data_IF_061730700907
#
_entry.id   IF_061730700907
#
_cell.length_a   1.000
_cell.length_b   1.000
_cell.length_c   1.000
_cell.angle_alpha   90.00
_cell.angle_beta   90.00
_cell.angle_gamma   90.00
#
_symmetry.space_group_name_H-M   'P 1'
#
loop_
_entity.id
_entity.type
_entity.pdbx_description
1 polymer ?
#
# COMPACT_ATOMS: atom_id res chain seq x y z
N UNK A 1 -27.44 36.52 32.47
CA UNK A 1 -27.47 35.69 31.97
C UNK A 1 -26.39 35.94 31.21
N UNK A 2 -25.29 35.17 30.85
CA UNK A 2 -23.90 35.36 29.89
C UNK A 2 -24.56 34.51 28.44
N UNK A 3 -24.86 35.60 27.54
CA UNK A 3 -25.17 34.77 26.36
C UNK A 3 -24.23 34.11 25.62
N UNK A 4 -24.00 32.76 25.52
CA UNK A 4 -23.49 31.85 24.93
C UNK A 4 -23.73 31.88 23.43
N UNK A 5 -23.21 33.01 22.31
CA UNK A 5 -22.83 33.46 21.15
C UNK A 5 -22.54 31.75 20.73
N UNK A 6 -23.09 30.89 20.38
CA UNK A 6 -22.64 29.04 19.99
C UNK A 6 -21.93 30.06 18.54
N UNK A 7 -20.74 29.37 19.13
CA UNK A 7 -19.74 29.49 17.56
C UNK A 7 -20.60 28.82 16.84
N UNK A 8 -20.90 29.88 15.54
CA UNK A 8 -21.45 28.48 14.23
C UNK A 8 -20.11 28.86 13.42
N UNK A 9 -20.27 27.12 12.78
CA UNK A 9 -19.03 26.99 11.07
C UNK A 9 -19.94 26.75 10.09
N UNK A 10 -19.29 27.57 9.15
CA UNK A 10 -19.98 27.35 8.07
C UNK A 10 -19.03 26.51 7.70
N UNK A 11 -19.87 25.52 6.67
CA UNK A 11 -18.78 24.20 5.50
C UNK A 11 -19.22 24.49 4.41
N UNK A 12 -18.56 25.10 3.44
CA UNK A 12 -18.45 25.40 2.20
C UNK A 12 -17.51 24.17 1.31
N UNK A 13 -17.87 24.28 0.02
CA UNK A 13 -17.12 23.45 -0.88
C UNK A 13 -16.15 24.48 -2.24
N UNK A 14 -14.88 24.22 -1.73
CA UNK A 14 -13.93 24.80 -2.79
C UNK A 14 -13.74 24.67 -4.09
N UNK A 15 -13.46 22.89 -3.86
CA UNK A 15 -13.86 21.75 -5.05
C UNK A 15 -13.61 20.41 -5.06
N UNK A 16 -13.29 19.74 -5.42
CA UNK A 16 -13.35 17.87 -4.97
C UNK A 16 -11.93 18.17 -3.97
N UNK A 17 -11.04 18.37 -3.96
CA UNK A 17 -9.99 18.46 -2.61
C UNK A 17 -10.42 19.08 -1.47
N UNK A 18 -10.79 20.12 -1.53
CA UNK A 18 -10.84 20.85 -0.53
C UNK A 18 -12.01 21.72 0.02
N UNK A 19 -12.80 21.10 1.32
CA UNK A 19 -13.42 22.12 1.79
C UNK A 19 -12.89 23.23 2.84
N UNK A 20 -13.76 24.52 2.58
CA UNK A 20 -13.52 25.71 3.49
C UNK A 20 -14.77 25.72 4.87
N UNK A 21 -13.48 26.20 5.59
CA UNK A 21 -14.53 26.03 6.96
C UNK A 21 -14.53 27.22 7.33
N UNK A 22 -15.64 28.33 7.51
CA UNK A 22 -15.78 30.14 8.07
C UNK A 22 -16.04 29.70 8.89
N UNK A 23 -14.80 30.24 10.31
CA UNK A 23 -15.09 30.04 11.64
C UNK A 23 -14.52 31.30 11.94
N UNK A 24 -15.13 31.72 13.75
CA UNK A 24 -14.24 32.97 14.16
C UNK A 24 -12.61 32.31 14.09
N UNK A 25 -12.01 33.50 14.95
CA UNK A 25 -11.02 33.52 15.29
C UNK A 25 -10.04 32.13 16.25
N UNK A 26 -10.95 31.97 17.67
CA UNK A 26 -10.74 31.08 18.61
C UNK A 26 -11.32 29.67 18.12
N UNK A 27 -12.35 29.16 17.73
CA UNK A 27 -12.48 28.69 16.43
C UNK A 27 -11.55 27.52 15.41
N UNK A 28 -11.01 28.67 14.81
CA UNK A 28 -10.34 28.51 13.94
C UNK A 28 -8.88 27.64 14.34
N UNK A 29 -8.52 28.80 16.09
CA UNK A 29 -7.14 27.92 16.41
C UNK A 29 -7.17 26.74 16.69
N UNK A 30 -8.52 26.37 17.67
CA UNK A 30 -9.14 25.02 18.22
C UNK A 30 -8.92 24.02 16.79
N UNK A 31 -9.69 24.13 15.78
CA UNK A 31 -9.37 23.84 14.73
C UNK A 31 -8.08 23.39 13.95
N UNK A 32 -7.13 24.46 14.52
CA UNK A 32 -5.62 24.34 13.70
C UNK A 32 -5.31 23.24 14.80
N UNK A 33 -5.29 23.39 16.10
CA UNK A 33 -5.17 22.56 17.25
C UNK A 33 -5.18 20.88 17.03
N UNK A 34 -6.08 20.92 17.17
CA UNK A 34 -7.05 19.79 16.64
C UNK A 34 -6.51 18.97 15.37
N UNK A 35 -6.40 19.28 14.19
CA UNK A 35 -5.75 18.86 13.29
C UNK A 35 -4.11 18.86 12.78
N UNK A 36 -3.27 19.36 13.92
CA UNK A 36 -1.99 19.35 13.89
C UNK A 36 -1.67 18.15 14.36
N UNK A 37 -0.66 17.32 13.91
CA UNK A 37 0.25 15.78 14.23
C UNK A 37 1.47 16.41 14.55
N UNK A 38 2.05 15.69 15.42
CA UNK A 38 3.58 15.43 15.54
C UNK A 38 4.05 14.32 14.49
N UNK A 39 5.01 14.35 13.39
CA UNK A 39 5.38 13.58 12.26
C UNK A 39 6.65 12.30 13.09
N UNK A 40 6.02 10.96 13.57
CA UNK A 40 7.07 10.00 14.17
C UNK A 40 8.22 10.37 13.50
N UNK A 41 9.49 10.27 14.60
CA UNK A 41 10.51 10.27 14.21
C UNK A 41 11.00 11.85 13.27
N UNK A 42 10.44 12.90 13.36
CA UNK A 42 10.44 13.66 12.82
C UNK A 42 11.79 14.76 13.25
N UNK A 43 12.49 14.35 14.36
CA UNK A 43 13.77 14.79 14.94
C UNK A 43 14.76 14.35 14.31
N UNK A 44 14.35 13.42 13.63
CA UNK A 44 15.44 12.63 12.79
C UNK A 44 15.81 13.39 11.75
N UNK A 45 15.22 13.95 10.92
CA UNK A 45 15.11 14.52 9.52
C UNK A 45 15.92 15.84 9.58
N UNK A 46 16.21 16.01 8.36
CA UNK A 46 17.15 17.23 8.01
C UNK A 46 17.17 18.37 8.00
N UNK A 47 15.34 18.24 7.91
CA UNK A 47 14.79 20.01 8.01
C UNK A 47 14.65 19.80 9.06
N UNK A 48 14.05 19.25 10.22
CA UNK A 48 13.99 19.53 11.93
C UNK A 48 15.10 20.13 11.90
N UNK A 49 16.36 19.17 12.61
CA UNK A 49 17.49 19.37 12.33
C UNK A 49 18.17 21.03 12.60
N UNK A 50 17.72 21.45 10.92
CA UNK A 50 18.20 22.70 10.12
C UNK A 50 16.97 23.52 10.92
N UNK A 51 15.89 23.14 11.75
CA UNK A 51 15.32 24.45 11.84
C UNK A 51 13.99 25.20 11.31
N UNK A 52 13.90 23.94 9.81
CA UNK A 52 13.46 24.71 8.44
C UNK A 52 11.96 24.26 8.93
N UNK A 53 11.56 23.31 9.57
CA UNK A 53 10.34 22.29 10.03
C UNK A 53 10.66 22.12 11.27
N UNK A 54 8.93 22.45 11.79
CA UNK A 54 8.71 22.51 13.52
C UNK A 54 8.17 20.86 13.79
N UNK A 55 8.48 19.97 12.80
CA UNK A 55 8.09 18.14 12.91
C UNK A 55 5.92 17.93 12.82
N UNK A 56 5.29 18.79 12.59
CA UNK A 56 4.38 18.90 12.93
C UNK A 56 3.71 18.82 11.37
N UNK A 57 2.38 18.43 10.92
CA UNK A 57 1.71 18.42 10.00
C UNK A 57 0.18 18.94 10.21
N UNK A 58 0.20 19.78 9.42
CA UNK A 58 -1.11 20.62 9.73
C UNK A 58 -2.51 20.14 8.61
N UNK A 59 -3.37 20.15 9.06
CA UNK A 59 -4.49 19.48 8.05
C UNK A 59 -5.28 20.31 7.68
N UNK A 60 -5.61 21.51 8.62
CA UNK A 60 -6.36 23.12 8.44
C UNK A 60 -5.88 23.87 8.31
N UNK A 61 -5.48 24.81 7.44
CA UNK A 61 -4.87 26.11 7.44
C UNK A 61 -5.85 27.25 7.85
N UNK A 62 -5.45 27.71 9.02
CA UNK A 62 -7.01 28.74 9.55
C UNK A 62 -6.69 30.30 8.72
N UNK A 63 -5.43 30.20 7.48
CA UNK A 63 -5.11 31.57 6.94
C UNK A 63 -6.36 31.44 5.56
N UNK A 64 -6.68 30.01 5.31
CA UNK A 64 -7.32 30.03 4.56
C UNK A 64 -8.76 29.35 4.47
N UNK A 65 -8.91 29.13 5.37
CA UNK A 65 -10.14 27.81 6.21
C UNK A 65 -10.06 26.54 5.46
N UNK A 66 -8.81 26.45 4.57
CA UNK A 66 -9.07 24.91 3.81
C UNK A 66 -8.63 24.00 4.41
N UNK A 67 -9.18 22.91 4.30
CA UNK A 67 -9.23 21.23 4.89
C UNK A 67 -9.51 20.53 3.45
N UNK A 68 -8.93 19.15 3.97
CA UNK A 68 -9.47 18.39 2.83
C UNK A 68 -10.58 17.90 2.89
N UNK A 69 -11.43 17.55 1.92
CA UNK A 69 -12.93 16.74 1.54
C UNK A 69 -13.03 15.82 2.46
N UNK A 70 -12.26 14.89 2.12
CA UNK A 70 -12.12 13.55 3.03
C UNK A 70 -12.25 13.25 4.42
N UNK A 71 -11.73 14.65 4.84
CA UNK A 71 -11.99 15.20 6.25
C UNK A 71 -13.36 15.19 7.03
N UNK A 72 -14.36 15.49 6.49
CA UNK A 72 -16.01 15.62 6.82
C UNK A 72 -16.27 14.87 7.73
N UNK A 73 -15.92 13.46 8.33
CA UNK A 73 -16.30 12.88 9.04
C UNK A 73 -15.42 13.54 10.66
N UNK A 74 -14.69 13.76 10.46
CA UNK A 74 -13.60 14.02 12.03
C UNK A 74 -13.90 15.93 11.97
N UNK A 75 -14.65 16.64 11.04
CA UNK A 75 -15.01 18.05 11.27
C UNK A 75 -16.49 18.02 12.13
N UNK A 76 -17.50 17.32 11.41
CA UNK A 76 -18.55 16.56 11.88
C UNK A 76 -18.35 15.70 13.59
N UNK A 77 -17.08 15.37 13.77
CA UNK A 77 -16.68 14.66 15.16
C UNK A 77 -16.29 15.76 16.17
N UNK A 78 -15.79 16.58 15.77
CA UNK A 78 -15.04 17.63 16.24
C UNK A 78 -16.25 18.71 16.53
N UNK A 79 -17.28 19.00 15.76
CA UNK A 79 -18.67 19.86 16.33
C UNK A 79 -19.30 19.32 17.17
N UNK A 80 -19.12 18.18 17.30
CA UNK A 80 -20.50 17.19 18.38
C UNK A 80 -19.61 17.00 19.73
N UNK A 81 -17.85 17.04 19.66
CA UNK A 81 -17.33 16.84 20.87
C UNK A 81 -17.52 18.22 21.42
N UNK A 82 -17.45 19.39 20.86
CA UNK A 82 -17.39 20.83 21.21
C UNK A 82 -18.59 21.57 21.68
N UNK A 83 -19.56 20.83 20.94
CA UNK A 83 -20.99 21.26 21.27
C UNK A 83 -20.93 22.61 20.04
N UNK A 84 -20.22 22.57 18.92
CA UNK A 84 -20.29 23.66 17.81
C UNK A 84 -21.32 22.87 17.35
N UNK A 85 -22.28 24.09 16.44
CA UNK A 85 -23.11 24.32 15.41
C UNK A 85 -22.48 24.43 14.29
N UNK A 86 -22.83 23.38 13.17
CA UNK A 86 -22.67 23.80 11.78
C UNK A 86 -23.80 23.71 11.07
N UNK A 87 -23.58 24.68 9.60
CA UNK A 87 -24.34 24.56 8.68
C UNK A 87 -22.93 23.61 7.11
N UNK A 88 -24.18 22.89 6.64
CA UNK A 88 -23.00 22.08 5.85
C UNK A 88 -23.94 22.79 4.37
N UNK A 89 -22.79 23.37 3.36
CA UNK A 89 -23.59 23.19 2.01
C UNK A 89 -24.16 22.42 1.15
N UNK A 90 -25.13 22.16 0.92
CA UNK A 90 -25.84 21.50 -0.05
C UNK A 90 -24.92 20.30 -1.36
N UNK A 91 -24.79 19.49 -1.57
CA UNK A 91 -24.31 18.84 -2.02
C UNK A 91 -22.92 17.93 -1.85
N UNK A 92 -22.44 18.87 -0.60
CA UNK A 92 -21.08 18.25 -0.26
C UNK A 92 -21.06 16.38 0.30
N UNK A 93 -22.27 16.72 0.93
CA UNK A 93 -22.90 14.82 1.28
C UNK A 93 -23.82 14.60 -0.11
N UNK A 94 -23.55 13.59 -0.73
CA UNK A 94 -23.95 13.06 -2.17
C UNK A 94 -23.86 12.09 -2.10
N UNK A 95 -24.18 11.39 -0.97
CA UNK A 95 -24.01 9.61 -1.49
C UNK A 95 -24.97 8.65 -2.07
N UNK A 96 -24.69 8.22 -2.84
CA UNK A 96 -25.61 7.52 -3.92
C UNK A 96 -26.39 6.49 -3.01
N UNK A 97 -27.78 6.36 -3.29
CA UNK A 97 -28.78 4.98 -3.19
C UNK A 97 -28.59 4.08 -3.99
N UNK A 98 -27.54 3.07 -3.94
CA UNK A 98 -27.41 2.25 -4.38
C UNK A 98 -27.50 0.90 -3.19
N UNK A 99 -28.17 0.03 -4.09
CA UNK A 99 -28.47 -0.90 -3.35
C UNK A 99 -27.35 -2.40 -3.61
N UNK A 100 -27.39 -3.40 -2.83
CA UNK A 100 -25.89 -4.93 -3.13
C UNK A 100 -26.05 -5.85 -4.22
N UNK A 101 -27.96 -5.49 -4.31
CA UNK A 101 -27.87 -6.29 -5.94
C UNK A 101 -28.25 -5.61 -6.87
N UNK A 102 -27.98 -4.13 -7.13
CA UNK A 102 -27.67 -3.60 -8.58
C UNK A 102 -26.20 -4.12 -8.27
N UNK A 103 -25.30 -3.79 -7.62
CA UNK A 103 -23.88 -4.07 -7.85
C UNK A 103 -23.41 -5.41 -8.54
N UNK A 104 -24.24 -6.16 -8.13
CA UNK A 104 -23.75 -7.97 -8.06
C UNK A 104 -24.52 -8.11 -9.59
N UNK A 105 -25.68 -7.43 -10.07
CA UNK A 105 -26.39 -7.83 -11.29
C UNK A 105 -24.78 -6.85 -12.29
N UNK A 106 -24.62 -5.88 -11.75
CA UNK A 106 -23.63 -5.02 -12.72
C UNK A 106 -22.37 -6.06 -12.68
N UNK A 107 -21.70 -6.38 -11.79
CA UNK A 107 -20.55 -7.02 -11.87
C UNK A 107 -20.65 -8.56 -12.42
N UNK A 108 -21.95 -9.09 -12.34
CA UNK A 108 -22.09 -10.30 -13.09
C UNK A 108 -22.08 -10.50 -14.73
N UNK A 109 -23.17 -8.94 -14.96
CA UNK A 109 -23.02 -8.60 -16.53
C UNK A 109 -21.61 -8.45 -17.15
N UNK A 110 -20.29 -8.21 -16.40
CA UNK A 110 -19.09 -7.85 -16.47
C UNK A 110 -18.30 -9.64 -16.88
N UNK A 111 -19.10 -10.50 -16.65
CA UNK A 111 -18.36 -11.70 -17.21
C UNK A 111 -16.64 -12.11 -16.84
N UNK A 112 -16.12 -11.23 -15.72
CA UNK A 112 -14.50 -11.32 -15.64
C UNK A 112 -13.81 -12.94 -15.67
N UNK A 113 -13.27 -13.10 -16.68
CA UNK A 113 -12.35 -14.24 -16.78
C UNK A 113 -11.07 -14.39 -16.27
N UNK A 114 -10.66 -15.06 -16.15
CA UNK A 114 -8.83 -15.10 -16.11
C UNK A 114 -8.08 -16.34 -16.17
N UNK A 115 -7.35 -16.37 -16.92
CA UNK A 115 -6.77 -17.34 -17.98
C UNK A 115 -8.06 -18.33 -18.51
N UNK A 116 -8.96 -17.59 -19.07
CA UNK A 116 -9.78 -18.27 -19.80
C UNK A 116 -10.89 -18.94 -18.79
N UNK A 117 -10.75 -19.11 -17.56
CA UNK A 117 -11.99 -19.40 -16.41
C UNK A 117 -12.79 -18.26 -15.90
N UNK A 118 -14.04 -18.76 -15.88
CA UNK A 118 -14.90 -17.47 -15.69
C UNK A 118 -14.62 -17.22 -13.96
N UNK A 119 -14.26 -15.69 -13.35
CA UNK A 119 -14.18 -15.14 -11.98
C UNK A 119 -15.75 -14.95 -11.61
N UNK A 120 -16.18 -15.16 -10.47
CA UNK A 120 -17.16 -14.99 -9.58
C UNK A 120 -16.45 -14.17 -8.94
N UNK A 121 -17.26 -12.64 -8.58
CA UNK A 121 -17.16 -11.93 -7.69
C UNK A 121 -17.47 -12.06 -6.24
N UNK A 122 -16.42 -12.09 -5.04
CA UNK A 122 -16.50 -12.77 -3.47
C UNK A 122 -17.89 -11.58 -2.96
N UNK A 123 -18.49 -12.04 -2.24
CA UNK A 123 -19.38 -10.98 -1.45
C UNK A 123 -18.84 -9.89 -0.82
N UNK A 124 -17.22 -9.86 -0.22
CA UNK A 124 -17.06 -9.32 0.25
C UNK A 124 -16.33 -8.16 -0.85
N UNK A 125 -15.68 -8.38 -1.54
CA UNK A 125 -15.51 -7.80 -3.07
C UNK A 125 -16.86 -6.58 -3.53
N UNK A 126 -18.03 -7.60 -3.71
CA UNK A 126 -19.03 -6.89 -3.79
C UNK A 126 -19.92 -5.81 -2.70
N UNK A 127 -19.24 -6.41 -1.56
CA UNK A 127 -19.35 -4.76 -0.35
C UNK A 127 -18.20 -3.73 -0.60
N UNK A 128 -17.22 -3.96 -1.10
CA UNK A 128 -16.38 -3.26 -1.19
C UNK A 128 -16.39 -2.36 -2.46
N UNK A 129 -17.25 -2.64 -3.69
CA UNK A 129 -17.49 -2.28 -4.63
C UNK A 129 -18.75 -1.31 -4.32
N UNK A 130 -20.10 -1.69 -3.73
CA UNK A 130 -20.93 -0.97 -2.86
C UNK A 130 -20.57 0.21 -2.09
N UNK A 131 -19.52 0.01 -1.70
CA UNK A 131 -19.61 1.33 -0.44
C UNK A 131 -18.57 2.23 -1.36
N UNK A 132 -17.65 2.15 -2.03
CA UNK A 132 -16.87 3.22 -2.93
C UNK A 132 -18.18 3.21 -3.78
N UNK A 133 -19.04 3.05 -4.41
CA UNK A 133 -20.30 3.85 -5.60
C UNK A 133 -21.06 4.96 -4.71
N UNK A 134 -20.85 3.97 -3.71
CA UNK A 134 -22.24 4.73 -2.33
C UNK A 134 -21.39 5.96 -1.91
N UNK A 135 -20.11 5.81 -1.99
CA UNK A 135 -19.27 6.94 -1.27
C UNK A 135 -18.89 8.00 -1.55
N UNK A 136 -18.72 7.96 -3.18
CA UNK A 136 -17.92 8.71 -4.19
C UNK A 136 -15.77 8.86 -3.98
N UNK A 137 -15.78 8.90 -2.44
CA UNK A 137 -14.56 8.73 -1.88
C UNK A 137 -14.42 6.90 -0.95
N UNK A 138 -13.29 6.56 -0.93
CA UNK A 138 -12.99 5.69 -0.18
C UNK A 138 -11.30 4.94 -0.02
N UNK A 139 -10.71 4.96 1.40
CA UNK A 139 -9.78 4.42 1.29
C UNK A 139 -10.04 2.77 1.82
N UNK A 140 -9.70 2.43 0.50
CA UNK A 140 -9.88 0.55 0.88
C UNK A 140 -8.88 -0.29 1.26
N UNK A 141 -8.74 -1.16 2.58
CA UNK A 141 -7.83 -2.08 2.85
C UNK A 141 -8.25 -3.19 2.32
N UNK A 142 -7.97 -3.76 1.47
CA UNK A 142 -7.90 -5.05 0.90
C UNK A 142 -6.33 -6.01 1.14
N UNK A 143 -6.33 -6.90 1.62
CA UNK A 143 -4.90 -7.65 2.06
C UNK A 143 -4.46 -7.90 0.67
N UNK A 144 -3.32 -8.39 0.71
CA UNK A 144 -2.86 -8.94 -0.65
C UNK A 144 -3.39 -10.75 -0.75
N UNK A 145 -3.62 -10.88 -1.86
CA UNK A 145 -4.40 -11.54 -2.69
C UNK A 145 -5.82 -11.53 -2.05
N UNK A 146 -6.90 -10.82 -1.66
CA UNK A 146 -8.13 -10.76 -1.93
C UNK A 146 -8.80 -10.28 -3.15
N UNK A 147 -8.14 -10.08 -3.77
CA UNK A 147 -8.79 -9.64 -5.54
C UNK A 147 -8.65 -8.27 -5.54
N UNK A 148 -7.90 -7.38 -5.07
CA UNK A 148 -8.07 -6.27 -5.55
C UNK A 148 -7.92 -5.39 -6.80
N UNK A 149 -7.40 -6.03 -7.76
CA UNK A 149 -7.22 -5.76 -9.36
C UNK A 149 -8.42 -6.25 -10.27
N UNK A 150 -9.47 -7.31 -9.56
CA UNK A 150 -10.96 -6.88 -9.69
C UNK A 150 -11.90 -6.19 -9.25
N UNK A 151 -11.85 -5.91 -8.04
CA UNK A 151 -12.54 -4.64 -7.53
C UNK A 151 -12.05 -2.92 -8.18
N UNK A 152 -10.83 -3.30 -8.53
CA UNK A 152 -10.43 -1.74 -9.73
C UNK A 152 -10.96 -2.22 -10.61
N UNK A 153 -10.96 -3.17 -11.50
CA UNK A 153 -11.61 -3.14 -12.58
C UNK A 153 -13.47 -3.05 -12.73
N UNK A 154 -13.84 -3.78 -11.55
CA UNK A 154 -15.71 -3.72 -11.73
C UNK A 154 -15.57 -2.29 -11.55
N UNK A 155 -15.23 -1.35 -10.71
CA UNK A 155 -15.44 0.47 -10.20
C UNK A 155 -14.67 0.88 -11.67
N UNK A 156 -13.64 1.01 -12.43
CA UNK A 156 -13.11 1.41 -14.24
C UNK A 156 -14.23 1.26 -14.98
N UNK A 157 -14.57 0.02 -14.17
CA UNK A 157 -16.07 -0.35 -15.95
C UNK A 157 -17.38 -0.14 -15.54
N UNK A 158 -17.49 0.47 -14.31
CA UNK A 158 -18.56 1.20 -13.87
C UNK A 158 -18.63 3.36 -14.42
N UNK A 159 -16.97 3.29 -13.48
CA UNK A 159 -17.07 4.64 -13.89
C UNK A 159 -16.70 5.58 -15.31
N UNK A 160 -16.45 4.13 -16.09
CA UNK A 160 -16.40 3.81 -17.71
C UNK A 160 -17.97 4.50 -18.73
N UNK A 161 -18.90 3.73 -17.94
CA UNK A 161 -20.23 4.26 -17.88
C UNK A 161 -20.96 5.38 -17.77
N UNK A 162 -20.14 5.83 -16.48
CA UNK A 162 -20.94 7.16 -16.02
C UNK A 162 -20.40 8.25 -16.25
N UNK A 163 -19.12 8.25 -16.71
CA UNK A 163 -18.22 9.26 -16.70
C UNK A 163 -18.13 9.65 -18.48
N UNK A 164 -19.43 10.25 -18.92
CA UNK A 164 -18.83 9.98 -20.79
C UNK A 164 -18.00 10.64 -21.28
N UNK A 165 -17.70 11.56 -20.61
CA UNK A 165 -16.49 13.14 -20.92
C UNK A 165 -15.56 13.25 -20.33
N UNK A 166 -15.38 12.17 -19.26
CA UNK A 166 -14.15 12.65 -18.21
C UNK A 166 -13.61 11.36 -18.47
N UNK A 167 -12.04 10.93 -18.39
CA UNK A 167 -11.06 10.18 -18.14
C UNK A 167 -11.15 9.84 -16.89
N UNK A 168 -10.86 8.62 -16.83
CA UNK A 168 -10.06 7.65 -15.25
C UNK A 168 -8.84 7.00 -15.36
N UNK A 169 -8.05 7.86 -14.12
CA UNK A 169 -6.28 7.58 -13.90
C UNK A 169 -6.00 6.95 -12.65
N UNK A 170 -5.44 6.13 -13.10
CA UNK A 170 -5.20 4.74 -12.27
C UNK A 170 -3.87 5.11 -11.98
N UNK A 171 -2.98 5.19 -10.16
CA UNK A 171 -1.89 5.41 -10.02
C UNK A 171 -1.90 4.02 -9.43
N UNK A 172 -0.28 3.71 -9.86
CA UNK A 172 0.45 2.68 -9.39
C UNK A 172 2.06 3.20 -9.06
N UNK A 173 2.71 1.86 -8.02
CA UNK A 173 3.85 2.79 -7.86
C UNK A 173 5.11 2.35 -8.56
N UNK A 174 4.75 1.31 -9.65
CA UNK A 174 6.11 0.91 -10.35
C UNK A 174 5.60 0.54 -11.75
N UNK A 175 6.14 0.47 -12.92
CA UNK A 175 5.93 0.29 -14.20
C UNK A 175 5.42 -1.31 -14.20
N UNK A 176 6.48 -1.98 -13.84
CA UNK A 176 6.03 -3.70 -13.46
C UNK A 176 4.05 -3.72 -13.17
N UNK A 177 3.98 -2.86 -12.26
CA UNK A 177 2.60 -2.77 -11.78
C UNK A 177 1.77 -2.31 -12.97
N UNK A 178 2.03 -1.27 -13.76
CA UNK A 178 1.04 -0.44 -14.70
C UNK A 178 1.38 -1.92 -15.73
N UNK A 179 1.96 -2.63 -16.34
CA UNK A 179 1.96 -3.87 -16.94
C UNK A 179 0.80 -5.18 -16.64
N UNK A 180 1.36 -4.84 -15.17
CA UNK A 180 0.60 -5.99 -14.39
C UNK A 180 -1.02 -5.51 -14.41
N UNK A 181 -1.52 -4.48 -14.35
CA UNK A 181 -3.35 -3.80 -14.03
C UNK A 181 -3.07 -3.81 -15.31
N UNK A 182 -2.69 -3.86 -16.65
CA UNK A 182 -3.10 -3.54 -17.65
C UNK A 182 -3.57 -4.74 -18.51
N UNK A 183 -2.50 -5.45 -18.36
CA UNK A 183 -2.72 -7.28 -18.32
C UNK A 183 -3.76 -8.05 -17.99
N UNK A 184 -4.22 -7.27 -16.52
CA UNK A 184 -5.34 -8.21 -15.64
C UNK A 184 -6.70 -7.73 -16.13
N UNK A 185 -6.69 -6.54 -16.87
CA UNK A 185 -8.13 -5.53 -17.40
C UNK A 185 -8.30 -6.30 -18.31
N UNK A 186 -7.05 -6.73 -19.77
CA UNK A 186 -7.12 -7.56 -20.87
C UNK A 186 -7.60 -9.22 -20.42
N UNK A 187 -6.93 -10.04 -19.53
CA UNK A 187 -7.49 -11.01 -19.40
C UNK A 187 -9.04 -11.18 -18.37
N UNK A 188 -9.36 -10.32 -17.85
CA UNK A 188 -10.38 -9.79 -17.09
C UNK A 188 -11.75 -9.86 -18.91
N UNK A 189 -11.35 -9.76 -19.56
CA UNK A 189 -12.24 -9.65 -20.80
C UNK A 189 -12.48 -8.10 -21.70
N UNK A 190 -11.64 -7.24 -20.80
CA UNK A 190 -11.60 -6.15 -21.19
C UNK A 190 -10.64 -5.54 -22.84
N UNK A 191 -11.43 -4.47 -23.37
CA UNK A 191 -10.58 -4.12 -24.67
C UNK A 191 -9.40 -3.59 -24.60
N UNK A 192 -8.56 -3.80 -25.36
CA UNK A 192 -7.10 -2.41 -24.81
C UNK A 192 -7.55 -1.56 -25.35
N UNK A 193 -8.61 -0.91 -26.32
CA UNK A 193 -8.90 -0.22 -27.00
C UNK A 193 -9.60 1.16 -25.43
N UNK A 194 -10.07 0.56 -24.87
CA UNK A 194 -10.42 1.73 -23.31
C UNK A 194 -9.11 1.91 -22.67
N UNK A 195 -7.78 1.12 -22.61
CA UNK A 195 -6.49 1.32 -21.83
C UNK A 195 -5.90 1.85 -21.85
N UNK A 196 -5.17 2.61 -21.72
CA UNK A 196 -3.59 3.75 -22.10
C UNK A 196 -2.51 3.60 -20.78
N UNK A 197 -1.53 2.97 -21.55
CA UNK A 197 -0.13 3.29 -20.35
C UNK A 197 0.54 4.51 -20.32
N UNK A 198 0.72 4.56 -19.34
CA UNK A 198 1.77 5.89 -19.28
C UNK A 198 3.09 5.44 -18.34
N UNK A 199 4.05 5.32 -18.77
CA UNK A 199 5.91 4.96 -18.02
C UNK A 199 6.34 5.81 -19.29
N UNK A 200 7.63 5.33 -18.92
CA UNK A 200 9.42 6.19 -19.63
C UNK A 200 9.07 5.44 -20.66
N UNK A 201 8.72 6.11 -22.16
CA UNK A 201 8.59 5.44 -23.66
C UNK A 201 7.65 5.70 -23.97
N UNK A 202 6.64 5.64 -23.42
CA UNK A 202 4.75 5.87 -23.94
C UNK A 202 4.45 7.52 -23.77
N UNK A 203 3.57 7.83 -24.72
CA UNK A 203 3.01 8.97 -24.92
C UNK A 203 1.86 9.16 -23.77
N UNK A 204 2.14 10.73 -23.25
CA UNK A 204 1.28 11.12 -21.94
C UNK A 204 -0.15 11.61 -22.19
N UNK A 205 -0.34 11.73 -24.01
CA UNK A 205 -1.75 12.19 -24.36
C UNK A 205 -2.55 10.94 -24.70
N UNK A 206 -4.12 10.78 -24.35
CA UNK A 206 -4.86 10.12 -25.47
C UNK A 206 -5.71 10.39 -25.02
N UNK A 207 -6.83 9.53 -25.89
CA UNK A 207 -8.24 9.81 -26.10
C UNK A 207 -8.75 8.18 -24.79
N UNK A 208 -7.88 7.35 -25.27
CA UNK A 208 -8.06 6.80 -24.13
C UNK A 208 -9.20 6.83 -22.81
N UNK A 209 -10.56 6.77 -22.90
CA UNK A 209 -11.06 6.25 -21.65
C UNK A 209 -9.92 6.38 -19.95
N UNK A 210 -9.46 5.05 -19.84
CA UNK A 210 -8.56 4.97 -18.77
C UNK A 210 -6.90 5.14 -18.97
N UNK A 211 -6.54 5.57 -17.93
CA UNK A 211 -4.79 5.66 -17.78
C UNK A 211 -4.20 5.12 -16.80
N UNK A 212 -3.77 4.32 -17.17
CA UNK A 212 -2.45 3.67 -15.79
C UNK A 212 -1.39 4.41 -15.88
N UNK A 213 -0.87 4.87 -14.92
CA UNK A 213 0.77 5.51 -15.07
C UNK A 213 0.54 5.31 -13.52
N UNK A 214 2.49 5.57 -13.33
CA UNK A 214 3.50 5.81 -13.12
C UNK A 214 3.12 7.11 -11.90
N UNK A 215 3.28 7.66 -10.86
CA UNK A 215 3.59 8.61 -10.86
C UNK A 215 4.49 9.67 -11.05
N UNK A 216 5.74 9.04 -11.37
CA UNK A 216 6.80 9.66 -11.63
C UNK A 216 6.67 10.49 -13.13
N UNK A 217 5.93 9.93 -13.61
CA UNK A 217 5.49 9.95 -15.15
C UNK A 217 4.65 11.46 -15.21
N UNK A 218 3.97 11.66 -14.32
CA UNK A 218 2.60 12.46 -14.05
C UNK A 218 2.76 14.08 -12.92
N UNK A 219 3.85 13.36 -12.19
CA UNK A 219 4.12 14.56 -11.14
C UNK A 219 4.56 15.88 -11.23
N UNK A 220 5.16 15.84 -12.33
CA UNK A 220 5.47 17.34 -13.21
C UNK A 220 4.56 17.99 -13.98
N UNK A 221 3.22 17.45 -14.31
CA UNK A 221 2.63 17.93 -15.46
C UNK A 221 1.71 19.22 -14.73
N UNK A 222 1.55 20.58 -15.68
CA UNK A 222 0.97 21.06 -15.30
C UNK A 222 -0.70 20.65 -14.70
N UNK A 223 -1.14 21.85 -13.68
CA UNK A 223 -2.91 21.43 -13.45
C UNK A 223 -3.74 20.88 -14.48
N UNK A 224 -3.76 21.53 -15.60
CA UNK A 224 -4.38 21.39 -16.46
C UNK A 224 -4.77 19.99 -17.17
N UNK A 225 -3.54 19.28 -16.97
CA UNK A 225 -3.50 17.87 -17.41
C UNK A 225 -4.78 17.28 -17.01
N UNK A 226 -4.94 17.67 -15.69
CA UNK A 226 -5.32 16.78 -14.70
C UNK A 226 -7.19 17.07 -14.79
N UNK A 227 -7.55 18.30 -15.43
CA UNK A 227 -8.85 18.63 -15.47
C UNK A 227 -9.59 18.01 -16.42
N UNK A 228 -9.29 16.72 -17.14
CA UNK A 228 -9.68 15.89 -17.70
C UNK A 228 -10.03 14.03 -16.86
N UNK A 229 -10.02 14.35 -16.07
CA UNK A 229 -9.79 13.34 -15.08
C UNK A 229 -11.05 13.37 -14.18
N UNK A 230 -12.24 12.44 -14.63
CA UNK A 230 -13.09 12.71 -13.12
C UNK A 230 -13.28 11.70 -12.14
N UNK A 231 -12.33 10.72 -12.06
CA UNK A 231 -11.94 9.58 -11.08
C UNK A 231 -10.84 9.39 -11.32
N UNK A 232 -10.22 8.74 -9.70
CA UNK A 232 -8.59 8.60 -9.08
C UNK A 232 -8.88 7.37 -8.88
N UNK A 233 -7.84 6.44 -8.83
CA UNK A 233 -8.17 5.40 -8.07
C UNK A 233 -6.02 5.04 -8.43
N UNK A 234 -6.14 5.38 -6.43
CA UNK A 234 -4.77 4.95 -6.26
C UNK A 234 -4.58 3.82 -6.02
N UNK A 235 -3.40 2.90 -6.12
CA UNK A 235 -3.38 1.07 -5.68
C UNK A 235 -2.03 1.49 -5.01
N UNK A 236 -1.55 0.86 -4.00
CA UNK A 236 -0.63 1.31 -2.70
C UNK A 236 -0.66 2.36 -2.22
N UNK A 237 -1.85 3.22 -1.89
CA UNK A 237 -2.31 4.25 -1.31
C UNK A 237 -1.36 4.61 -0.57
N UNK A 238 -1.28 3.69 0.65
CA UNK A 238 0.29 3.86 2.17
C UNK A 238 0.89 4.92 1.15
N UNK A 239 1.78 4.78 -0.04
CA UNK A 239 3.06 5.76 -0.96
C UNK A 239 2.03 7.16 -0.69
N UNK A 240 1.11 7.36 -0.63
CA UNK A 240 0.35 8.54 -0.90
C UNK A 240 0.36 9.54 -0.21
N UNK A 241 1.12 9.12 0.97
CA UNK A 241 1.60 10.27 1.93
C UNK A 241 3.04 10.73 1.44
N UNK A 242 3.63 11.05 0.45
CA UNK A 242 4.90 11.34 -0.18
C UNK A 242 4.05 12.92 -0.87
N UNK A 243 5.16 13.68 -0.79
CA UNK A 243 4.51 14.76 -0.70
C UNK A 243 4.10 15.26 -2.71
N UNK A 244 5.00 14.30 -3.82
CA UNK A 244 4.85 14.10 -4.83
C UNK A 244 3.47 13.71 -5.13
N UNK A 245 2.63 12.79 -4.84
CA UNK A 245 1.66 11.99 -4.64
C UNK A 245 0.57 12.61 -4.64
N UNK A 246 0.85 13.47 -3.09
CA UNK A 246 -0.17 14.48 -3.01
C UNK A 246 -0.38 15.83 -3.55
N UNK A 247 0.73 15.96 -3.96
CA UNK A 247 0.93 17.40 -4.95
C UNK A 247 -0.39 16.85 -6.59
N UNK A 248 -0.08 15.01 -6.59
CA UNK A 248 -0.88 14.84 -8.15
C UNK A 248 -2.16 15.04 -7.21
N UNK A 249 -3.11 14.56 -6.19
CA UNK A 249 -4.00 14.39 -6.20
C UNK A 249 -4.79 15.89 -5.40
N UNK A 250 -4.15 17.01 -4.99
CA UNK A 250 -4.37 18.29 -5.10
C UNK A 250 -4.64 19.36 -6.11
N UNK A 251 -3.65 18.60 -7.84
CA UNK A 251 -4.32 19.08 -8.86
C UNK A 251 -5.41 18.84 -9.45
N UNK A 252 -5.90 17.54 -8.47
CA UNK A 252 -7.07 16.54 -9.65
C UNK A 252 -8.45 17.48 -8.99
N UNK A 253 -8.68 18.77 -9.08
CA UNK A 253 -9.97 19.71 -7.98
C UNK A 253 -11.14 19.38 -8.87
N UNK A 254 -11.00 19.28 -9.92
CA UNK A 254 -12.51 18.46 -10.90
C UNK A 254 -12.84 17.06 -10.76
N UNK A 255 -12.14 16.32 -9.92
CA UNK A 255 -12.31 14.93 -9.75
C UNK A 255 -12.93 14.28 -8.91
N UNK A 256 -14.11 13.74 -9.02
CA UNK A 256 -14.90 13.52 -7.94
C UNK A 256 -14.76 12.37 -7.08
N UNK A 257 -14.59 11.30 -8.23
CA UNK A 257 -14.45 10.00 -7.57
C UNK A 257 -12.93 9.66 -7.31
N UNK A 258 -12.93 9.53 -6.22
CA UNK A 258 -11.57 8.96 -5.38
C UNK A 258 -11.35 7.99 -4.65
N UNK A 259 -10.70 6.89 -5.47
CA UNK A 259 -10.53 5.48 -4.15
C UNK A 259 -8.84 5.17 -4.39
N UNK A 260 -9.03 5.02 -3.21
CA UNK A 260 -7.03 4.36 -2.79
C UNK A 260 -7.16 3.00 -2.11
N UNK A 261 -6.34 2.02 -2.42
CA UNK A 261 -6.80 1.21 -2.37
C UNK A 261 -4.73 0.61 -1.88
N UNK A 262 -4.94 -0.35 -0.58
CA UNK A 262 -4.03 -1.17 0.41
C UNK A 262 -4.12 -1.76 0.73
N UNK A 263 -3.07 -3.17 1.10
CA UNK A 263 -3.27 -3.94 1.85
C UNK A 263 -2.95 -3.49 3.04
N UNK A 264 -2.51 -2.69 3.81
CA UNK A 264 -2.02 -2.41 4.67
C UNK A 264 -1.54 -0.57 5.21
N UNK A 265 -2.08 0.08 6.51
CA UNK A 265 -1.72 1.20 6.51
C UNK A 265 -0.23 0.70 7.80
N UNK A 266 0.55 2.04 7.98
CA UNK A 266 1.66 2.11 8.54
C UNK A 266 1.76 2.19 10.03
N UNK A 267 0.19 1.98 10.45
CA UNK A 267 -0.45 2.36 11.78
C UNK A 267 0.10 3.35 12.63
N UNK A 268 0.33 4.52 11.82
CA UNK A 268 0.20 5.85 12.26
C UNK A 268 -1.13 7.27 12.14
N UNK A 269 -1.24 8.10 12.96
CA UNK A 269 -2.53 8.57 12.88
C UNK A 269 -2.42 9.79 11.90
N UNK A 270 -1.03 10.14 11.81
CA UNK A 270 -1.06 11.25 10.91
C UNK A 270 -0.86 10.79 9.19
N UNK A 271 -0.29 9.57 9.19
CA UNK A 271 -0.64 9.12 7.65
C UNK A 271 -1.81 8.66 7.38
N UNK A 272 -2.84 7.86 8.33
CA UNK A 272 -4.17 7.75 8.02
C UNK A 272 -5.22 8.90 7.57
N UNK A 273 -4.79 9.53 8.05
CA UNK A 273 -5.71 11.12 8.29
C UNK A 273 -5.35 12.04 7.14
N UNK A 274 -4.24 11.96 6.30
CA UNK A 274 -3.24 12.10 5.20
C UNK A 274 -4.36 11.47 4.06
N UNK A 275 -4.37 10.43 4.43
CA UNK A 275 -4.66 9.30 3.48
C UNK A 275 -6.56 9.37 2.78
N UNK A 276 -6.71 9.52 4.44
CA UNK A 276 -8.78 9.70 4.45
C UNK A 276 -8.76 11.22 4.09
N UNK A 277 -8.00 12.04 3.88
CA UNK A 277 -7.87 13.37 3.81
C UNK A 277 -8.11 13.78 1.69
N UNK A 278 -7.51 12.71 1.55
CA UNK A 278 -7.19 12.71 0.01
C UNK A 278 -8.22 11.46 -0.66
N UNK A 279 -8.37 10.96 -0.31
CA UNK A 279 -10.08 9.48 -0.70
C UNK A 279 -10.73 9.10 0.27
N UNK A 280 -11.00 9.80 1.51
CA UNK A 280 -12.30 9.70 2.25
C UNK A 280 -11.93 8.48 3.73
N UNK A 281 -12.95 8.14 3.87
CA UNK A 281 -12.74 7.26 5.25
C UNK A 281 -12.09 5.71 5.00
N UNK A 282 -11.94 5.34 5.69
CA UNK A 282 -10.76 3.87 5.99
C UNK A 282 -12.38 2.86 5.38
N UNK A 283 -12.37 1.69 5.22
CA UNK A 283 -13.33 0.70 4.99
C UNK A 283 -12.18 -0.25 4.96
N UNK A 284 -12.40 -1.63 5.64
CA UNK A 284 -11.75 -2.44 5.72
C UNK A 284 -12.62 -4.05 5.02
N UNK A 285 -12.45 -4.61 3.72
CA UNK A 285 -12.94 -5.01 3.16
C UNK A 285 -12.89 -6.71 3.58
N UNK A 286 -11.99 -7.21 3.71
CA UNK A 286 -11.76 -7.98 4.61
C UNK A 286 -10.60 -8.34 5.59
N UNK A 287 -10.55 -9.32 6.66
CA UNK A 287 -9.10 -9.76 7.16
C UNK A 287 -8.62 -11.23 6.29
N UNK A 288 -6.99 -10.85 6.55
CA UNK A 288 -5.89 -11.50 6.34
C UNK A 288 -6.85 -12.78 7.30
N UNK A 289 -7.14 -13.26 8.10
CA UNK A 289 -7.34 -14.52 9.04
C UNK A 289 -8.69 -14.86 8.30
N UNK A 290 -9.70 -13.69 8.20
CA UNK A 290 -10.93 -14.52 7.52
C UNK A 290 -11.00 -14.99 6.00
N UNK A 291 -9.82 -14.46 5.15
CA UNK A 291 -9.44 -15.37 3.90
C UNK A 291 -8.49 -16.33 4.28
N UNK A 292 -7.64 -16.94 5.24
CA UNK A 292 -7.41 -18.16 5.81
C UNK A 292 -8.45 -19.23 6.20
N UNK A 293 -9.27 -18.38 7.09
CA UNK A 293 -10.69 -19.41 7.70
C UNK A 293 -11.04 -20.06 6.37
N UNK A 294 -10.93 -19.07 5.28
CA UNK A 294 -12.45 -19.64 4.05
C UNK A 294 -11.67 -20.20 3.09
N UNK A 295 -10.64 -20.63 3.44
CA UNK A 295 -8.93 -21.45 2.23
C UNK A 295 -9.11 -20.75 1.11
N UNK A 296 -9.25 -19.47 1.36
CA UNK A 296 -8.89 -18.35 -0.01
C UNK A 296 -7.36 -18.15 0.17
N UNK A 297 -6.82 -18.28 1.05
CA UNK A 297 -4.90 -18.14 1.74
C UNK A 297 -4.78 -19.52 1.80
N UNK A 298 -3.49 -19.35 1.95
CA UNK A 298 -2.79 -20.62 2.82
C UNK A 298 -3.21 -20.74 4.18
N UNK A 299 -2.73 -21.58 4.74
CA UNK A 299 -2.56 -21.49 6.43
C UNK A 299 -0.85 -20.93 6.58
N UNK A 300 -1.16 -19.96 7.80
CA UNK A 300 0.06 -19.45 7.82
C UNK A 300 0.65 -20.08 9.25
N UNK A 301 2.00 -20.73 9.15
CA UNK A 301 2.93 -20.78 10.60
C UNK A 301 3.87 -20.36 10.56
N UNK A 302 4.07 -19.18 12.02
CA UNK A 302 5.48 -18.26 11.83
C UNK A 302 6.08 -19.06 12.72
N UNK A 303 7.28 -19.24 12.60
CA UNK A 303 8.24 -19.96 13.09
C UNK A 303 9.39 -18.79 13.56
N UNK A 304 9.36 -18.29 15.00
CA UNK A 304 10.40 -17.39 15.57
C UNK A 304 11.58 -17.83 15.74
N UNK A 305 12.98 -18.02 15.01
CA UNK A 305 14.34 -18.72 15.33
C UNK A 305 15.15 -18.23 16.01
N UNK A 306 15.23 -18.17 17.35
CA UNK A 306 15.80 -16.93 18.24
C UNK A 306 17.68 -17.54 17.86
N UNK A 307 18.22 -17.01 17.53
CA UNK A 307 19.93 -17.02 17.51
C UNK A 307 20.82 -16.41 19.13
N UNK A 308 20.94 -17.22 19.94
CA UNK A 308 22.33 -16.44 20.93
C UNK A 308 22.96 -16.36 20.40
N UNK A 309 23.78 -15.14 20.50
CA UNK A 309 25.10 -15.35 20.20
C UNK A 309 26.52 -15.12 21.49
N UNK A 310 27.38 -15.99 21.43
CA UNK A 310 28.68 -15.81 22.53
C UNK A 310 28.62 -14.27 23.00
N UNK A 311 28.72 -14.47 23.94
CA UNK A 311 29.03 -13.42 25.24
C UNK A 311 29.52 -12.65 24.63
N UNK A 312 30.88 -12.57 24.32
CA UNK A 312 32.10 -11.90 23.73
C UNK A 312 31.70 -11.13 22.64
N UNK A 313 30.69 -11.41 21.77
CA UNK A 313 30.61 -10.97 20.36
C UNK A 313 29.05 -9.77 20.98
N UNK A 314 28.19 -10.57 21.87
CA UNK A 314 27.47 -9.51 22.30
C UNK A 314 27.98 -8.24 22.84
N UNK A 315 29.04 -8.21 23.40
CA UNK A 315 29.86 -7.27 23.80
C UNK A 315 30.38 -6.43 23.09
N UNK A 316 30.87 -6.82 22.00
CA UNK A 316 31.51 -5.88 20.87
C UNK A 316 30.35 -4.93 20.35
N UNK A 317 29.09 -5.27 19.70
CA UNK A 317 27.58 -4.69 19.88
C UNK A 317 26.88 -4.26 20.67
N UNK A 318 27.70 -3.68 22.21
CA UNK A 318 27.00 -2.96 23.21
C UNK A 318 27.54 -1.28 22.83
N UNK A 319 26.17 -0.60 22.60
CA UNK A 319 26.38 0.41 22.58
C UNK A 319 26.03 1.46 21.13
N UNK A 320 26.03 -0.07 19.88
CA UNK A 320 26.64 0.14 18.51
C UNK A 320 25.10 0.97 18.32
N UNK A 321 25.23 1.33 17.22
CA UNK A 321 24.31 2.49 16.06
C UNK A 321 23.20 0.98 15.39
N UNK A 322 22.54 1.44 15.41
CA UNK A 322 21.12 0.53 14.30
C UNK A 322 22.04 0.17 13.09
N UNK A 323 22.75 0.73 12.43
CA UNK A 323 23.82 0.86 11.14
C UNK A 323 24.93 -0.33 11.61
N UNK A 324 25.82 0.04 12.70
CA UNK A 324 26.63 -1.02 12.97
C UNK A 324 26.20 -2.48 13.41
N UNK A 325 24.98 -2.49 14.44
CA UNK A 325 24.32 -3.92 14.22
C UNK A 325 23.84 -4.47 13.01
N UNK A 326 23.42 -3.70 11.85
CA UNK A 326 23.06 -4.61 10.91
C UNK A 326 24.15 -5.21 10.42
N UNK A 327 25.33 -4.27 10.06
CA UNK A 327 26.50 -4.77 9.35
C UNK A 327 27.15 -5.85 9.92
N UNK A 328 27.51 -5.70 11.69
CA UNK A 328 27.91 -6.86 12.30
C UNK A 328 26.71 -8.52 12.12
N UNK A 329 25.81 -8.29 12.32
CA UNK A 329 24.60 -9.05 11.73
C UNK A 329 24.62 -9.94 10.08
N UNK A 330 24.76 -8.84 9.17
CA UNK A 330 25.26 -9.29 7.94
C UNK A 330 26.56 -10.23 7.80
N UNK A 331 27.42 -9.65 8.36
CA UNK A 331 28.85 -9.89 8.37
C UNK A 331 29.06 -11.28 8.79
N UNK A 332 27.80 -12.35 9.82
CA UNK A 332 28.61 -13.11 10.99
C UNK A 332 28.36 -14.58 9.93
N UNK A 333 29.30 -14.70 9.57
CA UNK A 333 29.74 -16.05 8.70
C UNK A 333 28.56 -17.05 9.50
N UNK A 334 28.85 -17.16 11.04
CA UNK A 334 28.03 -18.73 11.97
C UNK A 334 26.44 -18.21 11.45
N UNK A 335 25.91 -17.04 11.29
CA UNK A 335 24.71 -16.72 10.96
C UNK A 335 24.30 -16.90 9.76
N UNK A 336 25.34 -16.69 9.05
CA UNK A 336 25.00 -17.08 7.52
C UNK A 336 25.44 -18.27 7.01
N UNK A 337 26.18 -18.93 7.33
CA UNK A 337 25.96 -20.40 7.64
C UNK A 337 24.96 -21.06 8.24
N UNK A 338 24.14 -20.86 9.51
CA UNK A 338 23.29 -21.01 10.01
C UNK A 338 22.27 -20.80 9.01
N UNK A 339 22.02 -19.81 8.21
CA UNK A 339 20.91 -19.79 7.22
C UNK A 339 20.66 -20.34 6.13
N UNK A 340 21.87 -20.62 5.25
CA UNK A 340 21.81 -21.81 4.27
C UNK A 340 21.93 -22.71 4.52
N UNK A 341 22.51 -23.69 5.81
CA UNK A 341 21.51 -24.68 6.24
C UNK A 341 19.69 -24.58 6.29
N UNK A 342 19.37 -24.27 7.16
CA UNK A 342 18.11 -24.17 6.85
C UNK A 342 17.50 -24.33 5.62
N UNK A 343 17.51 -22.81 4.91
CA UNK A 343 17.31 -23.36 4.01
C UNK A 343 17.14 -24.33 2.67
N UNK A 344 18.55 -25.40 3.01
CA UNK A 344 18.62 -26.19 2.18
C UNK A 344 18.04 -27.62 2.81
N UNK A 345 17.99 -27.51 4.45
CA UNK A 345 17.03 -28.64 5.06
C UNK A 345 15.22 -28.53 4.91
N UNK A 346 15.24 -27.26 4.33
CA UNK A 346 13.59 -26.66 4.33
C UNK A 346 12.69 -27.57 2.82
N UNK A 347 12.01 -28.41 3.10
CA UNK A 347 11.12 -28.89 1.63
C UNK A 347 10.31 -27.71 1.07
N UNK A 348 10.40 -27.80 -0.26
CA UNK A 348 9.48 -26.75 -1.22
C UNK A 348 10.73 -25.43 -1.29
N UNK A 349 9.89 -24.98 -2.47
CA UNK A 349 10.04 -23.95 -2.96
C UNK A 349 10.14 -22.78 -1.52
N UNK A 350 11.45 -22.27 -1.52
CA UNK A 350 12.25 -20.77 -0.31
C UNK A 350 12.45 -19.76 -0.66
N UNK A 351 11.47 -18.94 -0.11
CA UNK A 351 12.14 -17.63 -0.26
C UNK A 351 13.04 -17.02 0.63
N UNK A 352 14.14 -16.30 0.44
CA UNK A 352 14.97 -15.88 1.45
C UNK A 352 14.80 -14.51 1.12
N UNK A 353 14.63 -13.74 2.14
CA UNK A 353 14.31 -11.97 1.92
C UNK A 353 15.76 -11.65 2.57
N UNK A 354 16.23 -10.56 1.93
CA UNK A 354 17.62 -9.63 2.49
C UNK A 354 17.59 -8.14 2.05
N UNK A 355 18.01 -7.55 2.74
CA UNK A 355 18.33 -5.97 2.81
C UNK A 355 19.68 -5.13 2.13
N UNK A 356 20.38 -5.94 1.90
CA UNK A 356 21.57 -5.11 1.71
C UNK A 356 22.02 -6.33 0.73
N UNK A 357 22.17 -5.80 -0.49
CA UNK A 357 22.36 -6.61 -1.99
C UNK A 357 24.27 -7.17 -1.97
N UNK A 358 24.49 -6.26 -1.93
CA UNK A 358 25.90 -6.54 -1.87
C UNK A 358 26.81 -7.11 -0.43
N UNK A 359 26.69 -6.68 0.62
CA UNK A 359 26.82 -7.47 1.95
C UNK A 359 26.58 -8.57 2.04
N UNK A 360 25.30 -9.00 1.84
CA UNK A 360 24.43 -10.36 2.27
C UNK A 360 24.17 -10.87 1.29
N UNK A 361 22.88 -10.16 0.36
CA UNK A 361 21.91 -11.02 -0.30
C UNK A 361 23.23 -11.74 -1.58
N UNK A 362 24.07 -11.17 -2.13
CA UNK A 362 25.49 -12.01 -2.89
C UNK A 362 26.14 -12.99 -1.73
N UNK A 363 26.11 -12.52 -0.95
CA UNK A 363 27.45 -13.47 0.09
C UNK A 363 26.56 -15.18 0.25
N UNK A 364 24.91 -14.51 0.73
CA UNK A 364 23.99 -16.10 0.94
C UNK A 364 23.74 -16.37 -0.40
N UNK A 365 23.75 -15.73 -1.76
CA UNK A 365 23.19 -16.10 -2.71
C UNK A 365 24.80 -17.37 -3.35
N UNK A 366 25.94 -16.93 -3.02
CA UNK A 366 27.30 -17.47 -3.06
C UNK A 366 27.20 -18.51 -2.48
N UNK A 367 27.15 -18.62 -1.33
CA UNK A 367 26.56 -19.77 -0.74
C UNK A 367 25.68 -20.77 -0.74
N UNK A 368 24.45 -20.67 -1.76
CA UNK A 368 24.12 -21.36 -1.48
C UNK A 368 23.96 -21.55 -3.01
N UNK A 369 25.13 -21.16 -3.92
CA UNK A 369 24.53 -21.74 -5.80
C UNK A 369 24.63 -22.83 -6.03
N UNK A 370 25.73 -23.86 -5.12
CA UNK A 370 26.14 -25.25 -5.36
C UNK A 370 25.18 -26.07 -4.68
N UNK A 371 24.21 -25.27 -4.06
CA UNK A 371 23.34 -26.88 -3.70
C UNK A 371 22.40 -27.56 -4.74
N UNK A 372 21.88 -28.41 -4.38
CA UNK A 372 21.27 -29.44 -5.10
C UNK A 372 20.04 -28.98 -5.20
N UNK A 373 19.56 -28.03 -5.61
CA UNK A 373 18.73 -27.39 -5.81
C UNK A 373 18.49 -26.02 -6.81
N UNK A 374 17.74 -25.74 -7.17
CA UNK A 374 17.51 -24.34 -8.29
C UNK A 374 17.04 -23.51 -7.28
N UNK A 375 18.99 -22.42 -7.51
CA UNK A 375 19.04 -21.06 -6.76
C UNK A 375 19.28 -19.94 -7.69
N UNK A 376 18.41 -19.00 -7.39
CA UNK A 376 18.02 -17.91 -7.95
C UNK A 376 18.33 -16.47 -7.11
N UNK A 377 18.99 -15.63 -7.90
CA UNK A 377 19.23 -14.47 -6.95
C UNK A 377 18.58 -12.87 -7.71
N UNK A 378 17.68 -12.35 -6.80
CA UNK A 378 16.81 -11.23 -7.57
C UNK A 378 17.10 -9.83 -6.24
N UNK A 379 17.05 -9.01 -7.50
CA UNK A 379 17.55 -7.40 -6.98
C UNK A 379 16.97 -6.59 -8.01
N UNK A 380 16.97 -5.02 -7.27
CA UNK A 380 16.53 -4.15 -7.95
C UNK A 380 17.13 -3.94 -9.47
N UNK A 381 18.24 -4.70 -9.61
CA UNK A 381 19.09 -4.33 -11.03
C UNK A 381 18.64 -5.54 -11.78
N UNK A 382 17.82 -6.62 -11.48
CA UNK A 382 17.39 -7.68 -12.47
C UNK A 382 16.32 -7.09 -13.29
N UNK A 383 16.53 -7.62 -14.36
CA UNK A 383 15.38 -6.86 -15.55
C UNK A 383 14.32 -7.91 -15.39
N UNK A 384 13.09 -7.23 -16.14
CA UNK A 384 11.98 -7.66 -15.71
C UNK A 384 11.70 -9.04 -16.43
N UNK A 385 12.24 -8.93 -17.41
CA UNK A 385 12.24 -10.46 -18.53
C UNK A 385 13.13 -11.68 -17.07
N UNK A 386 14.14 -11.45 -16.86
CA UNK A 386 14.29 -12.38 -15.83
C UNK A 386 13.83 -12.84 -14.89
N UNK A 387 13.40 -11.37 -14.16
CA UNK A 387 11.96 -12.13 -13.04
C UNK A 387 10.89 -12.69 -13.36
N UNK A 388 10.70 -12.28 -14.77
CA UNK A 388 9.74 -13.19 -14.69
C UNK A 388 9.85 -14.83 -15.17
N UNK A 389 10.61 -14.90 -16.29
CA UNK A 389 11.76 -16.49 -16.03
C UNK A 389 11.41 -17.30 -14.69
N UNK A 390 12.82 -16.23 -13.90
CA UNK A 390 12.43 -16.79 -12.50
C UNK A 390 11.07 -17.22 -11.95
N UNK A 391 10.06 -16.50 -12.06
CA UNK A 391 8.66 -16.40 -11.76
C UNK A 391 8.37 -17.87 -12.20
N UNK A 392 8.25 -17.91 -13.44
CA UNK A 392 7.96 -19.28 -14.73
C UNK A 392 8.49 -20.59 -14.41
N UNK A 393 9.52 -20.52 -13.96
CA UNK A 393 10.04 -21.72 -13.64
C UNK A 393 9.81 -22.19 -11.81
N UNK A 394 10.10 -21.20 -11.50
CA UNK A 394 9.41 -21.73 -9.80
C UNK A 394 8.49 -21.98 -9.60
N UNK A 395 7.13 -21.58 -10.46
CA UNK A 395 6.28 -21.89 -10.77
C UNK A 395 5.67 -23.31 -10.54
N UNK A 396 6.79 -24.00 -11.35
CA UNK A 396 6.91 -25.18 -12.02
C UNK A 396 7.83 -26.34 -11.21
N UNK A 397 8.87 -25.56 -10.45
CA UNK A 397 9.68 -26.27 -9.74
C UNK A 397 9.36 -26.86 -7.94
N UNK A 398 9.75 -27.42 -7.80
CA UNK A 398 9.43 -28.46 -6.01
C UNK A 398 10.12 -27.90 -4.97
N UNK A 399 11.13 -27.42 -5.66
CA UNK A 399 12.52 -27.31 -4.23
C UNK A 399 13.17 -26.36 -4.83
N UNK A 400 13.09 -24.83 -5.53
CA UNK A 400 13.67 -23.97 -5.74
C UNK A 400 13.75 -23.19 -4.20
N UNK A 401 14.82 -22.43 -4.53
CA UNK A 401 15.66 -21.12 -3.48
C UNK A 401 15.61 -20.39 -4.07
N UNK A 402 14.85 -18.94 -3.82
CA UNK A 402 15.00 -17.50 -4.73
C UNK A 402 15.71 -16.61 -3.51
N UNK A 403 16.49 -16.13 -3.63
CA UNK A 403 17.38 -15.10 -2.47
C UNK A 403 16.92 -13.96 -3.64
N UNK A 404 15.83 -12.83 -2.69
CA UNK A 404 15.21 -11.51 -3.29
C UNK A 404 15.86 -10.98 -2.13
N UNK A 405 15.70 -9.30 -2.82
CA UNK A 405 15.73 -8.14 -1.86
C UNK A 405 14.28 -7.89 -1.65
N UNK A 406 14.12 -7.16 -0.39
CA UNK A 406 12.35 -7.06 0.17
C UNK A 406 11.59 -5.87 -0.54
N UNK A 407 12.62 -5.02 -1.25
CA UNK A 407 12.09 -4.19 -2.58
C UNK A 407 11.76 -4.76 -3.41
N UNK A 408 12.66 -5.76 -3.96
CA UNK A 408 11.73 -6.04 -5.52
C UNK A 408 10.83 -7.28 -5.22
N UNK A 409 10.61 -7.99 -4.11
CA UNK A 409 9.97 -8.86 -3.47
C UNK A 409 8.81 -8.23 -3.33
N UNK A 410 8.39 -7.30 -2.82
CA UNK A 410 7.51 -6.90 -2.04
C UNK A 410 6.89 -5.97 -3.56
N UNK A 411 7.06 -5.47 -4.45
CA UNK A 411 6.97 -4.79 -5.47
C UNK A 411 6.67 -5.31 -7.21
N UNK A 412 7.53 -6.44 -7.42
CA UNK A 412 7.80 -7.27 -8.77
C UNK A 412 7.57 -8.43 -9.05
N UNK A 413 7.96 -9.10 -7.78
CA UNK A 413 7.41 -11.12 -8.00
C UNK A 413 6.45 -11.27 -7.52
N UNK A 414 5.36 -12.26 -8.39
CA UNK A 414 4.23 -12.79 -8.37
C UNK A 414 4.44 -14.30 -8.09
N UNK A 415 4.54 -14.97 -7.09
CA UNK A 415 4.88 -16.47 -7.27
C UNK A 415 3.90 -17.16 -6.48
N UNK A 416 3.09 -17.70 -6.78
CA UNK A 416 2.14 -18.47 -6.09
C UNK A 416 2.46 -19.76 -5.18
N UNK A 417 3.34 -20.73 -5.36
CA UNK A 417 4.27 -21.82 -5.17
C UNK A 417 5.17 -21.81 -4.00
N UNK A 418 5.21 -20.91 -3.41
CA UNK A 418 6.05 -20.22 -2.24
C UNK A 418 5.48 -21.32 -0.92
N UNK A 419 6.13 -22.62 -0.13
CA UNK A 419 6.36 -23.00 0.81
C UNK A 419 7.19 -21.93 2.04
N UNK A 420 8.28 -21.70 1.93
CA UNK A 420 8.80 -21.23 2.95
C UNK A 420 9.17 -19.87 2.65
N UNK A 421 8.99 -18.77 3.42
CA UNK A 421 9.97 -17.54 3.48
C UNK A 421 11.03 -17.31 4.87
N UNK A 422 12.07 -16.96 4.47
CA UNK A 422 13.22 -16.83 5.61
C UNK A 422 13.34 -15.31 5.49
N UNK A 423 13.33 -14.79 6.73
CA UNK A 423 13.45 -13.04 7.13
C UNK A 423 14.95 -13.65 7.36
N UNK A 424 16.07 -13.43 6.46
CA UNK A 424 17.17 -13.07 6.67
C UNK A 424 18.07 -12.02 7.31
N UNK A 425 17.38 -11.01 7.30
CA UNK A 425 17.48 -9.47 7.41
C UNK A 425 16.56 -9.14 8.34
N UNK A 426 17.14 -8.59 9.41
CA UNK A 426 16.03 -7.76 10.43
C UNK A 426 14.97 -6.54 9.19
N UNK A 427 14.15 -6.68 9.47
CA UNK A 427 13.34 -5.27 8.86
C UNK A 427 12.05 -4.41 10.11
N UNK A 428 12.19 -3.44 10.51
CA UNK A 428 11.43 -2.74 11.28
C UNK A 428 10.36 -2.33 10.58
N UNK A 429 10.19 -2.80 9.42
CA UNK A 429 8.75 -1.88 8.24
C UNK A 429 7.77 -3.10 8.49
N UNK A 430 6.81 -2.86 9.00
CA UNK A 430 5.81 -3.46 9.45
C UNK A 430 4.94 -3.73 7.72
N UNK A 431 4.47 -2.71 7.20
CA UNK A 431 4.58 -2.83 5.88
C UNK A 431 5.25 -4.00 4.58
N UNK A 432 5.92 -3.98 4.56
CA UNK A 432 7.20 -4.22 3.75
C UNK A 432 6.97 -6.16 4.34
N UNK A 433 7.34 -6.58 5.88
CA UNK A 433 7.16 -7.66 6.50
C UNK A 433 5.29 -8.08 5.77
N UNK A 434 4.27 -7.93 6.07
CA UNK A 434 3.06 -7.99 5.78
C UNK A 434 3.16 -8.14 4.35
N UNK A 435 3.10 -7.01 3.53
CA UNK A 435 3.52 -7.45 1.90
C UNK A 435 4.14 -8.89 1.30
N UNK A 436 4.86 -9.37 2.05
CA UNK A 436 6.55 -10.05 1.84
C UNK A 436 5.49 -11.56 2.43
N UNK A 437 4.61 -11.50 3.58
CA UNK A 437 3.80 -12.76 4.14
C UNK A 437 2.83 -12.91 3.09
N UNK A 438 2.09 -11.78 2.89
CA UNK A 438 0.95 -11.64 1.75
C UNK A 438 0.73 -12.59 0.82
N UNK A 439 2.30 -12.33 0.15
CA UNK A 439 2.57 -12.80 -1.43
C UNK A 439 2.96 -14.46 -1.28
N UNK A 440 3.45 -14.84 0.25
CA UNK A 440 3.40 -16.31 0.50
C UNK A 440 2.42 -16.74 0.89
N UNK A 441 1.59 -16.06 1.07
CA UNK A 441 0.02 -16.90 1.25
C UNK A 441 -1.01 -17.55 0.19
N UNK A 442 -0.78 -16.80 -1.13
CA UNK A 442 -1.39 -17.93 -1.88
C UNK A 442 -1.56 -19.31 -2.24
N UNK A 443 -2.68 -19.41 -2.35
CA UNK A 443 -2.79 -20.61 -2.76
C UNK A 443 -2.65 -21.25 -4.37
N UNK A 444 -2.23 -22.81 -4.46
CA UNK A 444 -1.57 -23.09 -5.53
C UNK A 444 -2.28 -24.99 -5.72
N UNK A 445 -2.43 -25.40 -6.41
CA UNK A 445 -2.96 -26.47 -6.50
C UNK A 445 -2.03 -27.57 -5.90
N UNK A 446 -0.50 -27.12 -5.58
CA UNK A 446 0.11 -28.39 -4.57
C UNK A 446 0.63 -27.57 -3.64
N UNK A 447 0.01 -26.83 -3.24
CA UNK A 447 0.25 -25.64 -1.90
C UNK A 447 -1.07 -25.19 -0.78
N UNK A 448 -0.73 -25.71 -0.09
CA UNK A 448 -2.45 -25.11 1.43
C UNK A 448 -1.69 -24.33 2.10
N UNK A 449 -0.02 -24.43 2.85
CA UNK A 449 -0.11 -23.82 3.69
C UNK A 449 1.45 -23.28 3.56
N UNK A 450 2.01 -21.82 4.28
CA UNK A 450 3.19 -21.30 4.11
C UNK A 450 3.67 -21.47 5.93
N UNK A 451 4.82 -21.48 5.75
CA UNK A 451 5.89 -20.95 6.68
C UNK A 451 6.62 -20.18 6.93
N UNK A 452 6.76 -19.42 7.81
CA UNK A 452 7.50 -18.03 7.94
C UNK A 452 8.64 -18.04 9.00
N UNK A 453 9.35 -18.02 8.79
CA UNK A 453 10.71 -17.88 9.57
C UNK A 453 11.52 -16.75 9.31
N UNK A 454 11.17 -16.25 10.72
CA UNK A 454 11.71 -15.48 11.59
C UNK A 454 13.09 -15.19 12.27
N UNK A 455 13.88 -14.81 11.77
CA UNK A 455 15.09 -14.92 11.98
C UNK A 455 15.69 -13.95 13.30
N UNK A 456 15.45 -13.99 14.32
CA UNK A 456 15.89 -12.93 15.28
C UNK A 456 17.19 -13.74 15.90
N UNK A 457 17.65 -12.08 16.08
CA UNK A 457 18.81 -12.49 16.67
C UNK A 457 19.47 -11.55 18.06
N UNK A 458 19.62 -12.60 19.42
CA UNK A 458 19.68 -12.01 20.81
C UNK A 458 20.95 -11.52 20.73
N UNK A 459 21.37 -10.51 20.35
CA UNK A 459 22.74 -9.89 20.83
C UNK A 459 22.80 -9.27 22.65
N UNK A 460 21.64 -9.16 23.31
CA UNK A 460 21.72 -8.58 24.66
C UNK A 460 22.49 -9.57 25.20
N UNK A 461 23.27 -8.81 26.26
CA UNK A 461 24.05 -9.87 27.26
C UNK A 461 24.36 -8.47 28.51
N UNK A 462 22.97 -8.43 29.19
CA UNK A 462 23.26 -7.55 30.18
C UNK A 462 22.97 -5.65 29.91
N UNK A 463 22.29 -5.58 28.21
CA UNK A 463 22.14 -4.27 27.87
C UNK A 463 21.52 -4.78 26.77
N UNK A 464 20.50 -3.53 26.29
CA UNK A 464 19.68 -3.21 25.35
C UNK A 464 20.21 -3.21 23.49
N UNK A 465 19.64 -4.03 22.77
CA UNK A 465 20.37 -3.97 21.73
C UNK A 465 19.19 -3.04 20.68
N UNK A 466 19.85 -2.70 19.16
CA UNK A 466 18.35 -1.99 18.28
C UNK A 466 17.16 -3.22 18.05
N UNK A 467 17.61 -4.42 18.11
CA UNK A 467 16.67 -5.64 17.88
C UNK A 467 16.22 -6.75 18.96
N UNK A 468 16.29 -6.29 20.20
CA UNK A 468 15.95 -6.96 21.16
C UNK A 468 14.63 -6.22 21.83
#
# INVERSE_FOLDING_TARGET
MVNQTHSKMHISKVNEVYLNLEVDSALGQELTDYFTFDVPGAKFMPMYKKRIWDGKIRLYSQKTGKIYCGLLPYIKKFCSKNSVEYILEEGIEDDRNLIREDVRKFTESLRPKSKGKKLDIRDYQTNAILHSLRKHRSLIISPTASGKSLIIYALVRYYNLLLKDKKILILVPTTSLVEQMYSDFIDYGWSDKYVHRIYSGHERTTDKPVVVSTWQSLYKLPKKYFEDFGCIIGDEAHLFKARSLTNILTKLENCKYRHGFTGTLDGTQTHRLILEGLFGSVEKVVSTKDLIDTNTLAKLTVKCVVLKHPQEECKKVKGSKYAEEIDYLVDNSSRNKFICRLCDNLSGNTLVLFQLVEKHGKVLYDMMKDFDRKVFFVYGGTDTETRENIRAITEKERSAIIVASYGTFSTGINIRNLHNIVFSSPSKSRIRVLQSIGRGLRTSSTKNSTVVFDIADDLSHGHWTNFT
#
